data_IF_982897618969
#
_entry.id   IF_982897618969
#
_cell.length_a   1.000
_cell.length_b   1.000
_cell.length_c   1.000
_cell.angle_alpha   90.00
_cell.angle_beta   90.00
_cell.angle_gamma   90.00
#
_symmetry.space_group_name_H-M   'P 1'
#
loop_
_entity.id
_entity.type
_entity.pdbx_description
1 polymer ?
#
# COMPACT_ATOMS: atom_id res chain seq x y z
N UNK A 1 68.26 -20.06 -11.80
CA UNK A 1 68.86 -19.96 -13.45
C UNK A 1 67.75 -20.20 -14.63
N UNK A 2 67.35 -18.87 -15.07
CA UNK A 2 67.19 -18.39 -16.52
C UNK A 2 65.85 -19.88 -17.20
N UNK A 3 64.75 -18.98 -17.81
CA UNK A 3 64.09 -18.03 -18.60
C UNK A 3 62.98 -17.32 -18.34
N UNK A 4 62.57 -16.23 -18.51
CA UNK A 4 61.48 -15.18 -18.49
C UNK A 4 61.25 -15.79 -20.02
N UNK A 5 59.86 -15.54 -20.33
CA UNK A 5 59.38 -14.93 -21.45
C UNK A 5 57.58 -14.19 -20.96
N UNK A 6 57.42 -13.26 -21.34
CA UNK A 6 56.05 -12.14 -21.08
C UNK A 6 55.29 -12.92 -22.28
N UNK A 7 54.47 -11.87 -22.00
CA UNK A 7 53.20 -10.80 -22.89
C UNK A 7 52.26 -11.75 -23.90
N UNK A 8 50.79 -11.35 -23.45
CA UNK A 8 49.51 -10.80 -23.97
C UNK A 8 48.62 -11.66 -24.35
N UNK A 9 47.30 -11.22 -23.54
CA UNK A 9 46.44 -10.24 -23.65
C UNK A 9 45.76 -10.75 -25.23
N UNK A 10 44.57 -11.52 -24.85
CA UNK A 10 43.26 -11.11 -25.65
C UNK A 10 41.74 -11.71 -25.18
N UNK A 11 40.88 -10.96 -24.11
CA UNK A 11 39.86 -11.13 -23.84
C UNK A 11 39.33 -11.98 -24.60
N UNK A 12 38.60 -13.36 -24.37
CA UNK A 12 37.61 -14.25 -25.08
C UNK A 12 36.54 -14.47 -24.17
N UNK A 13 35.32 -13.94 -24.75
CA UNK A 13 33.90 -14.23 -24.83
C UNK A 13 33.40 -14.86 -23.32
N UNK A 14 32.85 -13.82 -22.61
CA UNK A 14 31.84 -14.56 -21.96
C UNK A 14 30.49 -15.33 -22.25
N UNK A 15 30.67 -16.85 -22.19
CA UNK A 15 29.36 -17.32 -21.68
C UNK A 15 29.36 -18.65 -21.06
N UNK A 16 29.30 -18.90 -20.23
CA UNK A 16 28.95 -19.69 -19.32
C UNK A 16 28.11 -20.46 -18.63
N UNK A 17 27.37 -21.28 -19.76
CA UNK A 17 26.07 -21.57 -19.39
C UNK A 17 25.84 -22.31 -17.50
N UNK A 18 25.36 -21.79 -16.93
CA UNK A 18 24.97 -22.43 -15.36
C UNK A 18 23.81 -23.42 -15.90
N UNK A 19 23.83 -23.97 -15.77
CA UNK A 19 22.16 -25.56 -15.79
C UNK A 19 22.16 -26.03 -14.44
N UNK A 20 21.44 -26.50 -14.01
CA UNK A 20 20.84 -27.32 -13.49
C UNK A 20 21.22 -27.18 -11.65
N UNK A 21 19.52 -26.13 -11.12
CA UNK A 21 19.57 -26.55 -9.78
C UNK A 21 18.28 -26.29 -9.68
N UNK A 22 17.07 -27.42 -10.25
CA UNK A 22 16.27 -28.18 -10.50
C UNK A 22 16.10 -29.28 -9.48
N UNK A 23 15.97 -28.73 -7.47
CA UNK A 23 15.30 -29.82 -6.83
C UNK A 23 14.85 -28.79 -5.51
N UNK A 24 14.02 -28.13 -5.61
CA UNK A 24 13.11 -27.02 -4.32
C UNK A 24 11.80 -26.51 -4.90
N UNK A 25 11.27 -27.24 -6.04
CA UNK A 25 10.20 -26.58 -6.62
C UNK A 25 9.19 -27.32 -6.36
N UNK A 26 8.81 -27.60 -4.90
CA UNK A 26 7.17 -27.83 -4.19
C UNK A 26 6.34 -27.59 -5.11
N UNK A 27 5.56 -28.62 -5.75
CA UNK A 27 4.44 -28.43 -6.49
C UNK A 27 3.49 -27.44 -6.13
N UNK A 28 3.83 -26.56 -6.07
CA UNK A 28 3.17 -25.36 -6.07
C UNK A 28 1.96 -25.14 -7.46
N UNK A 29 0.75 -26.36 -7.34
CA UNK A 29 -0.30 -25.70 -8.79
C UNK A 29 -0.28 -24.58 -8.93
N UNK A 30 0.26 -24.24 -10.34
CA UNK A 30 0.63 -22.87 -10.72
C UNK A 30 -1.48 -22.42 -11.14
N UNK A 31 -2.68 -23.61 -10.85
CA UNK A 31 -4.08 -23.37 -10.91
C UNK A 31 -4.50 -22.63 -9.31
N UNK A 32 -3.47 -22.67 -8.40
CA UNK A 32 -3.88 -21.85 -7.03
C UNK A 32 -3.71 -20.43 -7.12
N UNK A 33 -2.55 -19.78 -7.74
CA UNK A 33 -2.17 -18.75 -7.41
C UNK A 33 -3.71 -17.48 -8.62
N UNK A 34 -4.38 -18.28 -9.47
CA UNK A 34 -5.59 -17.56 -10.02
C UNK A 34 -7.04 -17.52 -9.15
N UNK A 35 -6.80 -18.13 -8.13
CA UNK A 35 -8.07 -17.61 -7.62
C UNK A 35 -8.69 -16.77 -6.55
N UNK A 36 -7.38 -15.91 -6.57
CA UNK A 36 -7.38 -14.35 -6.53
C UNK A 36 -7.25 -13.10 -6.82
N UNK A 37 -6.73 -13.65 -8.27
CA UNK A 37 -7.06 -12.54 -9.36
C UNK A 37 -7.81 -11.66 -10.08
N UNK A 38 -8.13 -10.50 -10.18
CA UNK A 38 -9.67 -10.26 -10.27
C UNK A 38 -9.30 -9.34 -11.43
N UNK A 39 -10.48 -8.74 -12.68
CA UNK A 39 -10.32 -7.67 -13.35
C UNK A 39 -10.10 -6.03 -12.77
N UNK A 40 -9.70 -5.56 -13.99
CA UNK A 40 -9.69 -3.87 -13.83
C UNK A 40 -11.30 -3.43 -13.32
N UNK A 41 -12.35 -4.41 -13.73
CA UNK A 41 -13.30 -4.11 -13.41
C UNK A 41 -14.12 -4.48 -11.98
N UNK A 42 -13.74 -5.38 -12.04
CA UNK A 42 -14.54 -6.42 -10.22
C UNK A 42 -13.39 -4.89 -9.56
N UNK A 43 -12.24 -4.70 -9.56
CA UNK A 43 -11.01 -3.81 -8.72
C UNK A 43 -12.51 -2.35 -8.33
N UNK A 44 -12.25 -1.70 -9.38
CA UNK A 44 -13.04 -0.65 -9.69
C UNK A 44 -14.40 -0.67 -8.90
N UNK A 45 -15.38 -1.96 -9.50
CA UNK A 45 -16.60 -2.28 -8.36
C UNK A 45 -16.22 -2.06 -6.58
N UNK A 46 -15.38 -3.26 -6.45
CA UNK A 46 -14.63 -3.02 -5.04
C UNK A 46 -14.67 -1.69 -4.32
N UNK A 47 -13.52 -0.64 -5.44
CA UNK A 47 -13.50 0.79 -4.99
C UNK A 47 -14.89 1.51 -4.37
N UNK A 48 -15.92 1.19 -5.69
CA UNK A 48 -17.09 2.01 -5.36
C UNK A 48 -17.97 1.76 -4.65
N UNK A 49 -18.25 0.60 -3.99
CA UNK A 49 -18.95 -0.14 -3.32
C UNK A 49 -18.52 0.24 -1.71
N UNK A 50 -16.90 -0.14 -1.79
CA UNK A 50 -16.34 0.35 -0.69
C UNK A 50 -16.58 1.91 -0.70
N UNK A 51 -16.08 2.76 -0.94
CA UNK A 51 -16.35 4.13 -0.75
C UNK A 51 -17.72 4.84 -0.34
N UNK A 52 -18.65 3.80 -0.93
CA UNK A 52 -20.36 4.25 -0.44
C UNK A 52 -20.45 3.67 0.88
N UNK A 53 -20.04 2.60 1.50
CA UNK A 53 -20.10 1.85 2.71
C UNK A 53 -19.43 2.92 3.93
N UNK A 54 -17.92 3.90 3.23
CA UNK A 54 -17.17 4.58 4.60
C UNK A 54 -18.26 5.87 4.68
N UNK A 55 -17.38 6.52 5.96
CA UNK A 55 -18.04 8.02 6.52
C UNK A 55 -17.01 8.81 5.69
N UNK A 56 -17.27 9.89 5.16
CA UNK A 56 -16.41 10.80 4.73
C UNK A 56 -16.68 12.04 5.53
N UNK A 57 -15.24 12.91 5.82
CA UNK A 57 -15.12 14.18 5.90
C UNK A 57 -16.41 15.25 5.41
N UNK A 58 -17.16 16.04 5.80
CA UNK A 58 -18.35 16.99 5.27
C UNK A 58 -17.74 17.73 4.19
N UNK A 59 -18.57 18.03 3.01
CA UNK A 59 -17.74 18.78 1.85
C UNK A 59 -16.56 17.77 1.56
N UNK A 60 -16.35 16.24 1.77
CA UNK A 60 -15.52 15.89 0.93
C UNK A 60 -16.19 15.41 -0.37
N UNK A 61 -15.17 15.29 -1.37
CA UNK A 61 -15.47 14.74 -3.00
C UNK A 61 -14.90 13.43 -2.95
N UNK A 62 -16.07 12.37 -3.02
CA UNK A 62 -15.72 10.82 -3.00
C UNK A 62 -14.86 10.64 -4.41
N UNK A 63 -13.60 9.83 -4.70
CA UNK A 63 -13.56 9.32 -5.35
C UNK A 63 -14.53 8.22 -5.77
N UNK A 64 -15.13 8.43 -7.51
CA UNK A 64 -15.93 7.50 -8.27
C UNK A 64 -14.94 6.42 -8.28
N UNK A 65 -13.88 6.71 -9.15
CA UNK A 65 -12.93 5.74 -10.43
C UNK A 65 -11.98 5.56 -9.44
N UNK A 66 -11.46 4.29 -9.45
CA UNK A 66 -9.80 3.66 -9.13
C UNK A 66 -8.89 4.36 -9.58
N UNK A 67 -7.74 4.93 -9.37
CA UNK A 67 -6.72 5.30 -10.35
C UNK A 67 -5.98 4.35 -10.57
N UNK A 68 -6.08 3.49 -11.17
CA UNK A 68 -5.35 2.22 -12.00
C UNK A 68 -5.96 3.02 -13.20
N UNK A 69 -5.14 1.99 -14.46
CA UNK A 69 -5.28 2.61 -15.93
C UNK A 69 -6.10 1.12 -15.94
N UNK A 70 -6.66 0.96 -17.16
CA UNK A 70 -7.25 0.06 -17.58
C UNK A 70 -6.67 -0.32 -18.55
N UNK A 71 -5.43 -1.09 -18.53
CA UNK A 71 -4.28 -1.33 -19.62
C UNK A 71 -4.55 -3.21 -19.56
N UNK A 72 -5.92 -3.75 -19.25
CA UNK A 72 -5.54 -5.18 -19.53
C UNK A 72 -5.04 -6.25 -17.95
N UNK A 73 -4.26 -4.75 -17.16
CA UNK A 73 -3.63 -5.83 -16.20
C UNK A 73 -4.74 -6.57 -15.11
N UNK A 74 -4.25 -7.41 -14.27
CA UNK A 74 -4.84 -8.44 -13.34
C UNK A 74 -4.59 -7.85 -11.76
N UNK A 75 -5.43 -7.74 -11.11
CA UNK A 75 -5.52 -7.48 -9.91
C UNK A 75 -5.64 -8.06 -8.84
N UNK A 76 -5.01 -8.39 -7.07
CA UNK A 76 -5.26 -9.05 -6.52
C UNK A 76 -7.02 -8.41 -5.81
N UNK A 77 -7.76 -9.79 -5.56
CA UNK A 77 -9.16 -9.45 -4.88
C UNK A 77 -9.00 -8.73 -3.41
N UNK A 78 -9.64 -7.59 -3.54
CA UNK A 78 -9.50 -6.58 -2.28
C UNK A 78 -8.64 -5.62 -2.61
N UNK A 79 -7.76 -5.77 -3.66
CA UNK A 79 -7.27 -4.25 -4.44
C UNK A 79 -8.28 -2.79 -3.82
N UNK A 80 -9.28 -2.63 -4.58
CA UNK A 80 -10.11 -2.05 -4.65
C UNK A 80 -10.68 -1.56 -3.25
N UNK A 81 -10.95 -2.37 -2.07
CA UNK A 81 -11.43 -2.42 -0.85
C UNK A 81 -10.13 -1.38 -0.11
N UNK A 82 -9.14 -1.97 -0.72
CA UNK A 82 -7.64 -1.32 -0.01
C UNK A 82 -7.30 -0.03 -0.72
N UNK A 83 -7.32 -0.14 -1.70
CA UNK A 83 -7.97 1.51 -2.41
C UNK A 83 -8.56 2.56 -1.94
N UNK A 84 -9.51 2.40 -1.92
CA UNK A 84 -11.19 2.98 -0.95
C UNK A 84 -10.40 3.50 0.23
N UNK A 85 -9.99 2.52 0.96
CA UNK A 85 -9.55 2.53 2.88
C UNK A 85 -8.07 4.08 2.37
N UNK A 86 -7.56 3.56 1.52
CA UNK A 86 -6.09 4.51 1.53
C UNK A 86 -7.15 6.08 1.49
N UNK A 87 -7.63 6.48 0.54
CA UNK A 87 -8.38 7.55 0.07
C UNK A 87 -9.49 7.92 1.42
N UNK A 88 -9.84 7.18 2.17
CA UNK A 88 -10.64 7.27 3.33
C UNK A 88 -9.68 7.98 4.23
N UNK A 89 -8.44 7.05 4.72
CA UNK A 89 -7.69 7.72 5.88
C UNK A 89 -6.89 9.18 5.27
N UNK A 90 -6.42 9.44 3.92
CA UNK A 90 -6.18 10.43 3.48
C UNK A 90 -7.47 11.87 4.00
N UNK A 91 -8.48 11.03 3.50
CA UNK A 91 -9.59 12.23 4.05
C UNK A 91 -9.52 12.83 5.15
N UNK A 92 -9.59 11.74 5.92
CA UNK A 92 -9.65 12.30 7.33
C UNK A 92 -8.60 12.79 8.50
N UNK A 93 -7.18 12.39 7.67
CA UNK A 93 -5.92 12.74 7.79
C UNK A 93 -5.87 14.25 7.61
N UNK A 94 -6.59 14.57 6.30
CA UNK A 94 -6.48 15.70 5.69
C UNK A 94 -7.42 16.76 6.61
N UNK A 95 -8.57 16.30 6.98
CA UNK A 95 -9.60 16.98 7.44
C UNK A 95 -8.63 17.08 8.80
N UNK A 96 -8.55 16.28 10.17
CA UNK A 96 -7.45 16.59 10.79
C UNK A 96 -6.55 17.62 11.04
N UNK A 97 -5.73 17.55 10.05
CA UNK A 97 -4.65 18.76 9.96
C UNK A 97 -5.24 19.93 9.70
N UNK A 98 -6.74 20.60 9.27
CA UNK A 98 -6.88 20.90 8.61
C UNK A 98 -7.96 22.13 10.44
N UNK A 99 -8.25 20.87 11.31
CA UNK A 99 -8.97 21.55 12.31
C UNK A 99 -8.09 21.46 13.16
N UNK A 100 -7.37 20.58 13.80
CA UNK A 100 -6.71 20.34 15.07
C UNK A 100 -6.34 21.54 15.92
N UNK A 101 -6.24 22.53 15.26
CA UNK A 101 -5.97 23.88 15.80
C UNK A 101 -7.35 24.81 16.45
N UNK A 102 -8.12 24.83 15.47
CA UNK A 102 -9.58 25.91 15.79
C UNK A 102 -10.61 25.00 16.01
N UNK A 103 -10.96 23.86 15.42
CA UNK A 103 -12.06 22.85 15.53
C UNK A 103 -12.22 21.89 16.26
N UNK A 104 -11.96 21.49 17.76
CA UNK A 104 -11.24 20.73 18.35
C UNK A 104 -13.14 19.67 18.11
N UNK A 105 -13.71 19.88 17.59
CA UNK A 105 -14.78 18.54 17.69
C UNK A 105 -14.96 18.17 16.48
N UNK A 106 -14.57 19.35 15.49
CA UNK A 106 -14.04 17.83 14.00
C UNK A 106 -13.00 17.15 14.23
N UNK A 107 -11.94 17.64 14.29
CA UNK A 107 -10.68 17.36 15.22
C UNK A 107 -10.34 15.70 15.53
N UNK A 108 -11.63 15.90 16.95
CA UNK A 108 -11.77 14.66 17.45
C UNK A 108 -12.76 13.27 16.63
N UNK A 109 -13.63 14.12 16.00
CA UNK A 109 -14.46 13.18 15.01
C UNK A 109 -13.34 12.44 13.56
N UNK A 110 -12.88 13.82 13.35
CA UNK A 110 -11.72 13.43 12.39
C UNK A 110 -10.60 11.75 12.96
N UNK A 111 -10.18 12.05 14.26
CA UNK A 111 -9.58 11.22 14.86
C UNK A 111 -10.52 9.79 15.28
N UNK A 112 -11.49 9.96 15.43
CA UNK A 112 -12.63 8.82 16.16
C UNK A 112 -12.82 8.26 14.88
N UNK A 113 -12.91 8.51 13.55
CA UNK A 113 -12.95 7.88 12.45
C UNK A 113 -11.93 6.84 12.21
N UNK A 114 -10.58 8.17 12.28
CA UNK A 114 -9.52 7.07 11.92
C UNK A 114 -8.43 6.06 12.89
N UNK A 115 -9.16 6.26 14.04
CA UNK A 115 -9.49 4.91 14.90
C UNK A 115 -9.86 3.64 14.39
N UNK A 116 -10.84 3.62 13.44
CA UNK A 116 -11.57 2.39 12.60
C UNK A 116 -10.61 1.47 11.85
N UNK A 117 -9.68 2.30 11.38
CA UNK A 117 -8.60 2.05 10.62
C UNK A 117 -7.84 0.47 11.08
N UNK A 118 -7.91 1.04 12.44
CA UNK A 118 -7.15 -0.50 12.98
C UNK A 118 -8.00 -1.75 12.82
N UNK A 119 -9.31 -1.67 12.83
CA UNK A 119 -10.09 -2.98 12.25
C UNK A 119 -10.45 -3.34 10.58
N UNK A 120 -10.10 -2.38 9.93
CA UNK A 120 -10.43 -2.62 8.77
C UNK A 120 -9.45 -3.47 7.97
N UNK A 121 -10.18 -4.19 6.76
CA UNK A 121 -9.48 -5.49 6.52
C UNK A 121 -8.17 -5.13 6.14
N UNK A 122 -7.93 -3.99 5.55
CA UNK A 122 -6.11 -3.71 5.06
C UNK A 122 -5.14 -3.72 6.60
N UNK A 123 -5.58 -3.20 7.55
CA UNK A 123 -4.51 -3.23 8.60
C UNK A 123 -4.70 -4.59 9.12
N UNK A 124 -5.92 -5.46 8.72
CA UNK A 124 -5.43 -6.85 9.43
C UNK A 124 -4.17 -7.90 9.52
N UNK A 125 -4.34 -8.84 10.07
CA UNK A 125 -2.50 -9.59 10.57
C UNK A 125 -2.07 -10.54 9.00
N UNK A 126 -3.41 -10.53 8.37
CA UNK A 126 -2.75 -11.16 6.43
C UNK A 126 -2.27 -9.76 5.82
N UNK A 127 -3.02 -8.56 6.27
CA UNK A 127 -2.29 -7.77 5.00
C UNK A 127 -1.28 -6.85 5.36
N UNK A 128 -1.39 -6.61 6.61
CA UNK A 128 0.06 -5.41 7.20
C UNK A 128 0.41 -6.14 8.18
N UNK A 129 1.81 -5.82 7.97
CA UNK A 129 2.85 -6.32 9.14
C UNK A 129 2.46 -5.41 10.21
N UNK A 130 3.33 -5.99 11.98
CA UNK A 130 2.99 -5.24 13.21
C UNK A 130 3.51 -3.95 13.22
N UNK A 131 4.72 -3.87 12.21
CA UNK A 131 5.68 -2.88 12.67
C UNK A 131 4.48 -1.28 11.63
N UNK A 132 3.94 -1.78 10.08
CA UNK A 132 3.23 -1.16 9.99
C UNK A 132 1.90 -0.54 10.96
N UNK A 133 1.07 -1.60 11.46
CA UNK A 133 0.28 -1.39 12.69
C UNK A 133 0.49 -0.17 13.97
N UNK A 134 1.92 -0.62 14.16
CA UNK A 134 2.18 -0.04 15.33
C UNK A 134 2.47 1.69 15.09
N UNK A 135 3.19 1.60 14.06
CA UNK A 135 3.81 2.86 13.18
C UNK A 135 2.23 3.73 13.24
N UNK A 136 1.23 3.44 13.08
CA UNK A 136 -0.42 3.90 12.16
C UNK A 136 -0.70 4.43 14.36
N UNK A 137 -0.53 3.49 15.00
CA UNK A 137 -1.14 3.81 16.18
C UNK A 137 -0.41 4.70 16.75
N UNK A 138 0.85 4.57 17.04
CA UNK A 138 1.89 5.75 17.40
C UNK A 138 1.29 7.46 16.84
N UNK A 139 1.21 6.79 15.88
CA UNK A 139 0.94 8.06 14.66
C UNK A 139 -0.41 8.94 15.57
N UNK A 140 -1.41 8.11 15.55
CA UNK A 140 -2.59 8.92 16.03
C UNK A 140 -2.45 9.23 17.38
N UNK A 141 -1.73 8.75 18.46
CA UNK A 141 -1.28 8.72 19.48
C UNK A 141 -0.61 10.52 19.99
N UNK A 142 0.43 10.34 18.94
CA UNK A 142 0.85 11.51 18.79
C UNK A 142 -0.09 13.37 18.13
N UNK A 143 -1.04 12.37 17.26
CA UNK A 143 -2.39 13.28 16.80
C UNK A 143 -3.17 13.62 18.10
N UNK A 144 -3.41 12.58 18.19
CA UNK A 144 -4.15 12.90 19.99
C UNK A 144 -3.66 14.20 20.71
N UNK A 145 -2.20 13.46 20.92
CA UNK A 145 -1.28 15.19 21.79
C UNK A 145 -0.95 16.48 21.11
N UNK A 146 -1.95 16.75 19.96
CA UNK A 146 -1.72 17.67 19.07
C UNK A 146 -0.17 17.78 18.24
N UNK A 147 0.53 16.91 17.90
CA UNK A 147 1.91 16.58 17.12
C UNK A 147 1.19 16.11 15.92
N UNK A 148 1.67 17.11 14.71
CA UNK A 148 1.08 16.70 13.19
C UNK A 148 2.07 15.60 12.58
N UNK A 149 3.12 15.60 13.06
CA UNK A 149 4.27 15.47 12.09
C UNK A 149 4.02 13.95 11.73
N UNK A 150 3.47 13.25 12.38
CA UNK A 150 3.00 11.27 11.85
C UNK A 150 2.58 11.53 10.57
N UNK A 151 0.99 12.28 11.18
CA UNK A 151 -0.02 12.20 9.95
C UNK A 151 0.55 13.42 8.58
N UNK A 152 1.53 14.27 8.82
CA UNK A 152 2.31 15.38 7.37
C UNK A 152 2.74 14.22 6.80
N UNK A 153 3.60 13.32 7.37
CA UNK A 153 4.47 12.33 6.67
C UNK A 153 4.29 11.09 6.18
N UNK A 154 2.38 10.08 6.53
CA UNK A 154 1.61 9.40 6.20
C UNK A 154 1.06 10.35 4.83
N UNK A 155 0.41 11.33 5.12
CA UNK A 155 0.29 12.11 3.69
C UNK A 155 1.53 11.94 2.48
N UNK A 156 2.17 12.84 3.01
CA UNK A 156 3.06 12.64 2.48
C UNK A 156 3.76 11.78 1.34
N UNK A 157 3.69 10.80 2.18
CA UNK A 157 4.08 9.31 1.52
C UNK A 157 3.42 8.33 0.65
N UNK A 158 1.84 8.03 1.85
CA UNK A 158 0.99 6.94 1.46
C UNK A 158 -0.42 7.73 0.67
N UNK A 159 -0.67 9.22 0.89
CA UNK A 159 -2.11 9.44 0.59
C UNK A 159 -1.79 9.03 -1.13
N UNK A 160 -3.01 8.93 -1.85
CA UNK A 160 -3.47 8.66 -2.87
C UNK A 160 -3.28 10.14 -4.05
N UNK A 161 -2.81 9.89 -4.97
CA UNK A 161 -2.79 11.06 -5.76
C UNK A 161 -4.40 11.81 -6.27
#
# INVERSE_FOLDING_TARGET
MKRNLKRKISSIVLVGVLALGLAACSKANAADYSTGMVSYEEIQNEFAQTCKNLTWPEGYEVPKEIDEKKDGSVYQKGFGNTRASMYWEAAWEKEWLNTYKTDPERAEKALRELEKAKKMPYMSEASCDDATREYFAKMLEKAKKGDPTGIEENIKLNAPE
#
